data_IF_371563360670
#
_entry.id   IF_371563360670
#
_cell.length_a   1.000
_cell.length_b   1.000
_cell.length_c   1.000
_cell.angle_alpha   90.00
_cell.angle_beta   90.00
_cell.angle_gamma   90.00
#
_symmetry.space_group_name_H-M   'P 1'
#
loop_
_entity.id
_entity.type
_entity.pdbx_description
1 polymer ?
#
# COMPACT_ATOMS: atom_id res chain seq x y z
N UNK A 1 52.84 -15.02 0.00
CA UNK A 1 54.44 -14.38 0.62
C UNK A 1 53.25 -13.13 1.11
N UNK A 2 52.71 -13.29 2.90
CA UNK A 2 52.42 -12.11 3.71
C UNK A 2 51.07 -11.54 3.38
N UNK A 3 50.21 -11.72 4.26
CA UNK A 3 49.91 -11.84 5.38
C UNK A 3 50.08 -10.34 6.22
N UNK A 4 49.35 -9.88 6.48
CA UNK A 4 49.11 -8.89 7.53
C UNK A 4 47.31 -8.96 7.74
N UNK A 5 47.76 -9.35 9.02
CA UNK A 5 45.92 -8.52 10.31
C UNK A 5 46.11 -7.50 10.93
N UNK A 6 45.48 -6.50 10.89
CA UNK A 6 45.20 -5.79 12.04
C UNK A 6 43.47 -5.97 12.49
N UNK A 7 43.81 -6.59 13.81
CA UNK A 7 42.57 -6.50 14.74
C UNK A 7 42.67 -5.11 15.56
N UNK A 8 41.33 -4.43 15.76
CA UNK A 8 41.35 -3.41 16.71
C UNK A 8 40.10 -3.38 17.69
N UNK A 9 40.49 -3.91 18.50
CA UNK A 9 39.39 -3.82 19.75
C UNK A 9 39.25 -2.47 20.22
N UNK A 10 37.80 -2.16 20.50
CA UNK A 10 37.53 -1.25 21.53
C UNK A 10 36.03 -1.89 22.09
N UNK A 11 36.21 -1.65 23.48
CA UNK A 11 36.06 -1.76 24.80
C UNK A 11 34.98 -0.80 24.98
N UNK A 12 33.91 -1.23 26.11
CA UNK A 12 32.93 -0.93 27.25
C UNK A 12 33.00 0.64 27.55
N UNK A 13 31.89 1.41 27.31
CA UNK A 13 31.58 1.97 28.49
C UNK A 13 30.06 1.88 28.98
N UNK A 14 29.79 1.59 29.97
CA UNK A 14 29.00 1.35 31.27
C UNK A 14 28.68 2.21 31.58
N UNK A 15 27.21 2.99 31.91
CA UNK A 15 27.06 3.87 32.87
C UNK A 15 25.36 3.87 33.32
N UNK A 16 25.17 3.52 34.12
CA UNK A 16 23.91 3.02 35.47
C UNK A 16 23.90 4.36 35.82
N UNK A 17 22.64 4.74 35.95
CA UNK A 17 21.97 6.19 36.85
C UNK A 17 20.72 6.01 36.98
N UNK A 18 19.97 5.66 38.50
CA UNK A 18 19.21 5.04 39.29
C UNK A 18 18.06 6.45 39.67
N UNK A 19 17.01 5.40 39.62
CA UNK A 19 15.97 6.00 41.17
C UNK A 19 15.22 7.27 40.84
N UNK A 20 14.00 7.66 41.12
CA UNK A 20 12.87 8.08 41.32
C UNK A 20 11.82 7.51 42.06
N UNK A 21 11.05 7.24 42.89
CA UNK A 21 9.83 7.11 43.23
C UNK A 21 9.42 8.27 43.84
N UNK A 22 7.89 8.41 43.19
CA UNK A 22 7.30 9.47 44.21
C UNK A 22 5.89 8.89 44.07
N UNK A 23 5.28 8.36 45.23
CA UNK A 23 3.73 8.29 45.75
C UNK A 23 3.45 9.71 46.18
N UNK A 24 2.25 9.82 46.25
CA UNK A 24 1.44 10.34 46.71
C UNK A 24 -0.71 10.25 46.74
N UNK A 25 -0.71 9.58 47.71
CA UNK A 25 -2.33 9.25 47.85
C UNK A 25 -3.14 10.34 48.28
N UNK A 26 -4.09 10.35 48.19
CA UNK A 26 -5.54 10.74 48.80
C UNK A 26 -6.73 10.75 48.02
N UNK A 27 -7.60 10.82 47.62
CA UNK A 27 -8.89 10.36 48.87
C UNK A 27 -10.11 11.16 49.02
N UNK A 28 -11.38 10.60 48.76
CA UNK A 28 -12.50 10.74 49.50
C UNK A 28 -13.45 10.76 48.44
N UNK A 29 -14.43 9.53 48.46
CA UNK A 29 -16.09 9.46 48.96
C UNK A 29 -16.92 10.37 48.75
N UNK A 30 -18.23 10.17 48.15
CA UNK A 30 -19.38 10.79 47.96
C UNK A 30 -20.25 10.42 47.30
N UNK A 31 -20.88 9.16 47.32
CA UNK A 31 -22.54 8.75 48.19
C UNK A 31 -23.70 9.22 47.26
N UNK A 32 -24.35 8.14 46.97
CA UNK A 32 -25.69 8.38 46.82
C UNK A 32 -26.91 9.39 46.47
N UNK A 33 -27.84 9.32 45.66
CA UNK A 33 -28.67 9.51 45.79
C UNK A 33 -29.81 8.69 44.85
N UNK A 34 -30.69 7.83 44.77
CA UNK A 34 -31.68 7.26 44.49
C UNK A 34 -33.31 8.24 44.43
N UNK A 35 -33.76 8.18 43.46
CA UNK A 35 -35.40 8.68 43.73
C UNK A 35 -35.79 7.78 42.70
N UNK A 36 -36.49 6.92 43.40
CA UNK A 36 -37.82 6.27 42.70
C UNK A 36 -39.01 7.42 42.28
N UNK A 37 -39.57 7.02 40.73
CA UNK A 37 -41.03 7.22 40.90
C UNK A 37 -41.57 6.70 39.62
N UNK A 38 -42.77 5.53 39.85
CA UNK A 38 -43.45 4.95 39.67
C UNK A 38 -44.82 5.51 39.26
N UNK A 39 -45.74 4.66 38.36
CA UNK A 39 -46.33 5.04 36.97
C UNK A 39 -47.60 5.75 37.28
N UNK A 40 -47.56 6.69 35.72
CA UNK A 40 -49.30 7.16 36.18
C UNK A 40 -49.91 6.40 34.57
N UNK A 41 -50.91 5.28 34.35
CA UNK A 41 -51.39 5.04 33.09
C UNK A 41 -52.63 6.22 32.56
N UNK A 42 -52.24 5.79 31.15
CA UNK A 42 -53.03 6.79 30.44
C UNK A 42 -53.43 6.44 28.91
N UNK A 43 -54.39 5.60 28.43
CA UNK A 43 -54.47 5.16 27.33
C UNK A 43 -55.86 5.72 26.79
N UNK A 44 -55.94 5.58 25.36
CA UNK A 44 -55.30 5.96 24.05
C UNK A 44 -56.34 6.70 23.39
N UNK A 45 -55.59 7.13 22.46
CA UNK A 45 -56.50 7.73 21.36
C UNK A 45 -55.45 7.94 20.10
N UNK A 46 -55.99 7.54 18.89
CA UNK A 46 -55.71 6.96 17.54
C UNK A 46 -55.32 7.90 16.89
N UNK A 47 -54.20 7.98 16.30
CA UNK A 47 -53.63 8.89 15.32
C UNK A 47 -52.78 8.12 14.43
N UNK A 48 -53.77 8.43 13.18
CA UNK A 48 -52.57 7.49 11.95
C UNK A 48 -50.78 7.60 12.06
N UNK A 49 -50.37 6.20 12.02
CA UNK A 49 -48.80 6.28 11.58
C UNK A 49 -49.12 6.88 10.30
N UNK A 50 -48.41 8.05 9.91
CA UNK A 50 -47.76 7.87 8.79
C UNK A 50 -46.38 7.47 9.06
N UNK A 51 -46.03 6.12 8.14
CA UNK A 51 -44.50 5.88 7.86
C UNK A 51 -43.53 6.75 7.51
N UNK A 52 -42.92 7.50 8.27
CA UNK A 52 -42.32 8.06 7.15
C UNK A 52 -40.73 7.14 6.88
N UNK A 53 -40.80 7.10 5.72
CA UNK A 53 -39.40 5.78 5.07
C UNK A 53 -38.38 6.84 5.87
N UNK A 54 -37.88 6.36 6.98
CA UNK A 54 -36.21 6.76 7.07
C UNK A 54 -35.78 6.20 5.90
N UNK A 55 -35.65 6.84 4.83
CA UNK A 55 -34.35 6.21 4.04
C UNK A 55 -32.96 6.36 4.56
N UNK A 56 -32.34 5.86 5.26
CA UNK A 56 -31.23 5.22 5.46
C UNK A 56 -30.24 5.68 5.09
N UNK A 57 -29.58 6.78 4.11
CA UNK A 57 -28.60 6.91 3.35
C UNK A 57 -27.91 5.68 3.58
N UNK A 58 -27.01 4.68 3.28
CA UNK A 58 -26.16 4.34 3.66
C UNK A 58 -24.54 5.17 4.31
N UNK A 59 -23.76 4.98 5.21
CA UNK A 59 -22.84 6.16 5.29
C UNK A 59 -22.16 5.37 4.18
N UNK A 60 -21.21 6.56 3.52
CA UNK A 60 -20.24 6.41 2.60
C UNK A 60 -19.38 5.48 3.24
N UNK A 61 -18.90 4.19 2.71
CA UNK A 61 -18.40 3.23 3.28
C UNK A 61 -16.62 3.88 3.37
N UNK A 62 -15.85 4.01 4.77
CA UNK A 62 -14.84 4.40 4.75
C UNK A 62 -13.86 3.11 3.84
N UNK A 63 -13.37 3.86 2.82
CA UNK A 63 -12.57 3.61 2.03
C UNK A 63 -10.97 3.99 2.03
N UNK A 64 -10.28 3.13 1.49
CA UNK A 64 -8.83 3.27 1.48
C UNK A 64 -8.23 2.52 0.20
N UNK A 65 -7.10 3.90 -0.69
CA UNK A 65 -6.47 3.05 -1.86
C UNK A 65 -5.29 1.63 -0.98
N UNK A 66 -5.42 0.66 -2.13
CA UNK A 66 -4.71 -0.27 -1.94
C UNK A 66 -3.85 -0.18 -3.37
N UNK A 67 -2.22 -0.13 -3.15
CA UNK A 67 -1.52 -1.35 -4.31
C UNK A 67 -1.85 -2.71 -4.51
N UNK A 68 -2.77 -2.84 -5.79
CA UNK A 68 -2.93 -4.07 -6.24
C UNK A 68 -1.66 -4.22 -7.34
N UNK A 69 -1.39 -5.08 -7.18
CA UNK A 69 -0.17 -5.88 -8.52
C UNK A 69 -0.67 -7.09 -9.41
N UNK A 70 -0.71 -6.45 -10.52
CA UNK A 70 -1.35 -7.31 -11.82
C UNK A 70 -0.10 -7.76 -12.89
N UNK A 71 -0.67 -7.77 -14.06
CA UNK A 71 0.17 -8.13 -14.81
C UNK A 71 -0.24 -7.10 -15.88
N UNK A 72 1.12 -7.21 -16.73
CA UNK A 72 0.41 -6.19 -18.51
C UNK A 72 1.46 -6.80 -19.32
N UNK A 73 1.28 -7.63 -20.33
CA UNK A 73 2.62 -7.85 -20.66
C UNK A 73 3.09 -8.50 -20.34
N UNK A 74 3.35 -9.71 -19.21
CA UNK A 74 3.71 -10.09 -18.89
C UNK A 74 4.70 -9.69 -17.78
N UNK A 75 4.83 -8.30 -17.34
CA UNK A 75 5.55 -7.82 -16.43
C UNK A 75 4.31 -7.28 -15.15
N UNK A 76 5.19 -7.06 -13.95
CA UNK A 76 4.54 -6.74 -12.88
C UNK A 76 3.83 -5.28 -12.68
N UNK A 77 2.61 -5.00 -12.41
CA UNK A 77 1.85 -3.67 -13.01
C UNK A 77 1.18 -3.42 -11.64
N UNK A 78 1.26 -2.28 -10.55
CA UNK A 78 0.72 -1.97 -9.74
C UNK A 78 -0.75 -0.98 -10.54
N UNK A 79 -1.51 -1.13 -9.50
CA UNK A 79 -3.23 -0.37 -9.74
C UNK A 79 -3.54 -0.16 -8.64
N UNK A 80 -4.10 1.09 -8.47
CA UNK A 80 -4.74 1.62 -7.31
C UNK A 80 -6.27 1.16 -7.33
N UNK A 81 -6.55 0.45 -6.24
CA UNK A 81 -7.97 -0.06 -6.18
C UNK A 81 -8.61 0.33 -4.76
N UNK A 82 -9.79 1.22 -4.65
CA UNK A 82 -10.29 1.32 -3.84
C UNK A 82 -10.73 0.25 -2.90
N UNK A 83 -10.56 -0.58 -1.22
CA UNK A 83 -11.05 -1.33 -0.41
C UNK A 83 -11.57 -0.69 0.91
N UNK A 84 -11.71 -1.21 1.29
CA UNK A 84 -12.41 -1.23 2.80
C UNK A 84 -11.28 -0.72 3.76
N UNK A 85 -12.11 -0.01 4.73
CA UNK A 85 -11.15 0.36 5.78
C UNK A 85 -10.71 -0.42 6.68
N UNK A 86 -10.31 -1.08 6.76
CA UNK A 86 -9.97 -2.42 8.11
C UNK A 86 -8.56 -2.31 8.76
N UNK A 87 -8.93 -3.06 9.74
CA UNK A 87 -7.51 -3.45 10.77
C UNK A 87 -7.03 -4.90 9.78
N UNK A 88 -7.73 -5.41 9.11
CA UNK A 88 -7.25 -6.42 8.47
C UNK A 88 -6.68 -5.97 6.92
N UNK A 89 -5.78 -5.16 6.77
CA UNK A 89 -4.82 -4.57 5.45
C UNK A 89 -4.49 -5.70 4.73
N UNK A 90 -3.98 -6.78 4.97
CA UNK A 90 -3.37 -7.78 4.72
C UNK A 90 -4.41 -8.76 3.74
N UNK A 91 -5.97 -9.06 4.50
CA UNK A 91 -6.57 -9.91 3.86
C UNK A 91 -7.36 -9.14 3.08
N UNK A 92 -7.94 -7.32 3.02
CA UNK A 92 -8.35 -6.83 2.11
C UNK A 92 -7.73 -6.79 0.67
N UNK A 93 -6.19 -6.55 0.70
CA UNK A 93 -5.22 -6.63 -0.30
C UNK A 93 -5.68 -7.75 -0.60
N UNK A 94 -5.11 -8.95 0.03
CA UNK A 94 -5.45 -10.29 -0.75
C UNK A 94 -6.79 -10.83 -1.41
N UNK A 95 -7.86 -9.97 -1.18
CA UNK A 95 -9.27 -10.37 -1.51
C UNK A 95 -9.55 -9.36 -2.85
N UNK A 96 -8.64 -8.45 -2.99
CA UNK A 96 -8.61 -7.22 -3.77
C UNK A 96 -7.69 -8.22 -5.01
N UNK A 97 -6.47 -8.53 -5.12
CA UNK A 97 -5.62 -9.39 -5.96
C UNK A 97 -6.80 -10.43 -6.35
N UNK A 98 -7.54 -11.22 -5.70
CA UNK A 98 -7.90 -12.09 -5.71
C UNK A 98 -9.24 -11.86 -6.38
N UNK A 99 -9.90 -10.92 -6.46
CA UNK A 99 -10.91 -10.41 -7.51
C UNK A 99 -10.59 -10.51 -8.81
N UNK A 100 -9.07 -9.94 -9.08
CA UNK A 100 -8.40 -10.28 -10.35
C UNK A 100 -8.66 -8.27 -10.84
N UNK A 101 -8.60 -8.16 -11.74
CA UNK A 101 -7.71 -6.64 -12.16
C UNK A 101 -9.23 -6.18 -12.92
N UNK A 102 -9.93 -4.71 -12.39
CA UNK A 102 -10.91 -4.32 -12.76
C UNK A 102 -11.49 -4.28 -14.49
N UNK A 103 -12.33 -4.67 -14.77
CA UNK A 103 -12.46 -4.67 -16.63
C UNK A 103 -12.48 -3.37 -17.13
N UNK A 104 -11.78 -3.26 -17.70
CA UNK A 104 -10.70 -2.17 -18.99
C UNK A 104 -9.81 -1.58 -18.42
N UNK A 105 -9.43 -2.07 -17.77
CA UNK A 105 -8.00 -1.65 -16.85
C UNK A 105 -7.07 -2.05 -17.77
N UNK A 106 -7.30 -2.81 -18.91
CA UNK A 106 -5.85 -3.59 -19.77
C UNK A 106 -4.55 -4.04 -18.97
N UNK A 107 -5.32 -4.71 -17.74
CA UNK A 107 -4.49 -5.21 -16.86
C UNK A 107 -4.97 -6.91 -16.90
N UNK A 108 -3.77 -8.10 -16.60
CA UNK A 108 -4.19 -9.46 -16.74
C UNK A 108 -3.88 -9.82 -15.29
N UNK A 109 -4.21 -11.25 -14.82
CA UNK A 109 -3.37 -11.77 -13.72
C UNK A 109 -3.33 -13.43 -14.05
N UNK A 110 -2.31 -13.58 -13.41
CA UNK A 110 -1.45 -15.19 -13.67
C UNK A 110 -2.33 -15.88 -12.80
N UNK A 111 -2.55 -15.21 -11.69
CA UNK A 111 -3.40 -15.96 -10.36
C UNK A 111 -4.91 -16.81 -10.90
N UNK A 112 -5.08 -18.11 -10.81
CA UNK A 112 -6.21 -18.80 -11.15
C UNK A 112 -7.33 -18.48 -10.71
N UNK A 113 -8.43 -18.15 -11.39
CA UNK A 113 -9.97 -17.95 -10.85
C UNK A 113 -10.08 -19.03 -9.94
N UNK A 114 -10.91 -18.56 -8.99
CA UNK A 114 -10.79 -19.83 -7.80
C UNK A 114 -10.04 -19.57 -6.56
N UNK A 115 -9.04 -19.07 -6.90
CA UNK A 115 -7.89 -19.37 -5.97
C UNK A 115 -7.98 -18.70 -4.38
N UNK A 116 -8.07 -19.08 -3.45
CA UNK A 116 -8.92 -19.01 -2.19
C UNK A 116 -7.34 -18.89 -1.44
N UNK A 117 -7.85 -17.81 0.19
CA UNK A 117 -6.75 -17.49 1.10
C UNK A 117 -7.62 -18.68 2.02
N UNK A 118 -6.34 -19.32 2.32
CA UNK A 118 -6.70 -20.56 3.15
C UNK A 118 -6.36 -20.10 5.01
N UNK A 119 -5.25 -19.14 4.93
CA UNK A 119 -4.80 -18.55 6.54
C UNK A 119 -3.73 -17.30 5.95
N UNK A 120 -3.51 -16.56 6.73
CA UNK A 120 -3.36 -15.25 6.50
C UNK A 120 -2.75 -14.90 7.90
N UNK A 121 -1.65 -14.93 8.44
CA UNK A 121 -1.06 -14.56 9.33
C UNK A 121 0.41 -13.15 8.90
N UNK A 122 0.63 -12.70 10.06
CA UNK A 122 1.75 -11.48 10.28
C UNK A 122 2.59 -11.79 11.59
N UNK A 123 4.09 -12.17 11.21
CA UNK A 123 4.55 -12.04 12.18
C UNK A 123 6.26 -11.43 12.42
N UNK A 124 6.81 -10.49 13.07
CA UNK A 124 8.54 -10.51 13.07
C UNK A 124 8.85 -9.84 11.41
N UNK A 125 7.85 -9.04 10.59
CA UNK A 125 7.81 -8.62 9.14
C UNK A 125 7.57 -9.71 8.18
N UNK A 126 6.94 -10.48 8.56
CA UNK A 126 6.85 -11.43 7.64
C UNK A 126 5.14 -12.01 7.88
N UNK A 127 4.95 -11.53 6.40
CA UNK A 127 3.38 -12.37 6.13
C UNK A 127 3.44 -13.78 5.53
N UNK A 128 2.74 -14.52 6.56
CA UNK A 128 2.70 -16.24 6.27
C UNK A 128 1.09 -16.08 5.51
N UNK A 129 1.27 -16.52 4.12
CA UNK A 129 0.23 -16.56 3.25
C UNK A 129 -0.27 -18.36 3.26
N UNK A 130 -1.23 -18.81 3.12
CA UNK A 130 -1.57 -20.14 2.72
C UNK A 130 -2.93 -19.94 1.64
N UNK A 131 -2.25 -20.66 0.34
CA UNK A 131 -3.18 -20.47 -0.72
C UNK A 131 -3.98 -22.27 -1.08
N UNK A 132 -4.84 -22.24 -1.74
CA UNK A 132 -6.15 -23.26 -2.09
C UNK A 132 -4.86 -23.57 -3.34
N UNK A 133 -5.30 -25.34 -3.63
CA UNK A 133 -4.62 -25.64 -4.88
C UNK A 133 -4.51 -25.43 -6.68
N UNK A 134 -5.55 -23.97 -6.29
CA UNK A 134 -6.13 -23.33 -7.47
C UNK A 134 -4.47 -22.75 -7.91
N UNK A 135 -4.42 -22.33 -6.90
CA UNK A 135 -2.54 -21.18 -7.24
C UNK A 135 -1.97 -22.37 -7.89
N UNK A 136 -1.45 -23.52 -7.79
CA UNK A 136 -0.50 -23.84 -8.58
C UNK A 136 -0.98 -24.54 -10.09
N UNK A 137 -2.37 -24.07 -9.95
CA UNK A 137 -2.84 -24.93 -11.37
C UNK A 137 -1.79 -24.52 -12.20
N UNK A 138 -1.36 -25.31 -13.54
CA UNK A 138 -0.98 -24.72 -14.58
C UNK A 138 1.01 -24.62 -13.84
N UNK A 139 1.19 -23.88 -14.61
CA UNK A 139 2.65 -23.55 -14.50
C UNK A 139 2.78 -21.69 -13.25
N UNK A 140 3.26 -22.26 -12.36
CA UNK A 140 3.72 -20.86 -11.20
C UNK A 140 4.63 -20.00 -11.77
N UNK A 141 4.39 -19.63 -12.55
CA UNK A 141 5.85 -18.25 -12.60
C UNK A 141 6.33 -17.55 -11.61
N UNK A 142 7.06 -16.71 -11.94
CA UNK A 142 7.55 -15.54 -10.97
C UNK A 142 6.99 -14.24 -11.45
N UNK A 143 5.80 -13.84 -12.41
CA UNK A 143 4.82 -12.69 -12.39
C UNK A 143 3.57 -13.20 -11.32
N UNK A 144 3.21 -14.41 -11.47
CA UNK A 144 1.78 -15.13 -9.98
C UNK A 144 2.56 -15.03 -9.04
N UNK A 145 4.41 -15.27 -8.46
CA UNK A 145 4.43 -15.35 -6.96
C UNK A 145 4.70 -13.83 -6.84
N UNK A 146 4.68 -12.89 -7.55
CA UNK A 146 5.26 -11.51 -7.97
C UNK A 146 3.76 -10.58 -6.94
N UNK A 147 2.65 -11.26 -7.63
CA UNK A 147 1.66 -10.12 -7.61
C UNK A 147 1.49 -10.43 -6.20
N UNK A 148 1.17 -11.44 -5.71
CA UNK A 148 1.17 -11.99 -4.10
C UNK A 148 2.49 -10.80 -3.60
N UNK A 149 3.10 -11.10 -3.53
CA UNK A 149 4.80 -10.59 -3.22
C UNK A 149 4.92 -9.14 -2.31
N UNK A 150 4.54 -8.54 -4.11
CA UNK A 150 4.28 -6.71 -4.18
C UNK A 150 3.20 -6.52 -3.76
N UNK A 151 1.76 -7.26 -3.97
CA UNK A 151 0.94 -6.65 -3.00
C UNK A 151 0.85 -7.22 -0.96
N UNK A 152 1.35 -7.50 -0.90
CA UNK A 152 1.40 -7.80 0.71
C UNK A 152 2.16 -6.81 0.84
N UNK A 153 3.64 -6.58 0.52
CA UNK A 153 5.14 -5.98 1.37
C UNK A 153 4.72 -4.32 0.30
N UNK A 154 3.72 -3.85 0.03
CA UNK A 154 3.30 -2.34 -0.02
C UNK A 154 3.41 -1.82 1.22
N UNK A 155 2.91 -2.20 2.47
CA UNK A 155 2.67 -2.17 3.84
C UNK A 155 4.40 -2.00 4.00
N UNK A 156 4.41 -0.97 4.92
CA UNK A 156 5.80 -0.67 5.53
C UNK A 156 6.03 -2.06 6.62
N UNK A 157 5.55 -2.74 7.18
CA UNK A 157 5.43 -3.27 8.15
C UNK A 157 5.97 -4.79 7.88
N UNK A 158 5.54 -5.30 6.35
CA UNK A 158 5.85 -6.48 5.69
C UNK A 158 6.79 -6.26 4.79
N UNK A 159 8.03 -7.11 5.55
CA UNK A 159 9.42 -6.68 4.42
C UNK A 159 9.36 -8.50 3.95
N UNK A 160 9.00 -9.43 4.08
CA UNK A 160 9.09 -10.48 3.50
C UNK A 160 7.54 -11.24 3.68
N UNK A 161 7.43 -11.96 2.67
CA UNK A 161 5.86 -13.10 2.13
C UNK A 161 7.11 -14.52 2.65
N UNK A 162 6.39 -15.62 3.10
CA UNK A 162 5.85 -16.91 2.96
C UNK A 162 4.94 -17.51 2.93
N UNK A 163 5.04 -17.76 1.50
CA UNK A 163 4.16 -18.47 0.53
C UNK A 163 3.76 -20.05 0.20
N UNK A 164 2.99 -20.63 0.74
CA UNK A 164 2.23 -21.85 0.86
C UNK A 164 1.19 -22.12 -0.02
N UNK A 165 0.93 -23.06 -0.37
CA UNK A 165 -0.49 -23.99 -1.06
C UNK A 165 -0.39 -25.30 -0.29
N UNK A 166 -1.65 -25.55 0.45
CA UNK A 166 -1.96 -26.57 1.41
C UNK A 166 -0.93 -26.93 2.11
N UNK A 167 -0.37 -25.59 2.72
CA UNK A 167 0.68 -25.86 3.55
C UNK A 167 1.97 -26.16 3.11
N UNK A 168 2.03 -26.35 1.92
CA UNK A 168 3.50 -26.86 1.27
C UNK A 168 4.01 -26.08 0.17
N UNK A 169 5.46 -25.60 0.69
CA UNK A 169 6.31 -24.45 0.12
C UNK A 169 5.89 -24.76 -1.66
N UNK A 170 5.55 -23.62 -2.77
CA UNK A 170 4.99 -23.90 -3.86
C UNK A 170 6.15 -24.07 -4.92
N UNK A 171 5.93 -24.82 -5.58
CA UNK A 171 7.06 -25.20 -6.57
C UNK A 171 7.06 -24.35 -7.90
N UNK A 172 8.30 -23.84 -8.00
CA UNK A 172 8.22 -23.52 -9.59
C UNK A 172 9.11 -21.81 -8.44
N UNK A 173 8.39 -21.41 -7.72
CA UNK A 173 8.47 -19.69 -7.08
C UNK A 173 10.29 -19.82 -6.41
N UNK A 174 10.51 -18.65 -6.06
CA UNK A 174 11.98 -18.61 -5.67
C UNK A 174 11.47 -18.78 -4.28
N UNK A 175 13.02 -18.97 -3.50
CA UNK A 175 12.98 -19.20 -1.88
C UNK A 175 11.86 -19.02 -1.30
N UNK A 176 11.25 -19.35 -0.44
CA UNK A 176 10.62 -18.53 1.11
C UNK A 176 11.68 -18.24 2.26
N UNK A 177 11.34 -17.03 2.41
CA UNK A 177 9.96 -16.09 2.75
C UNK A 177 10.89 -15.29 1.78
N UNK A 178 9.91 -14.52 0.57
CA UNK A 178 10.54 -14.03 -0.44
C UNK A 178 9.80 -12.51 -0.03
N UNK A 179 10.77 -11.55 -0.68
CA UNK A 179 11.13 -10.21 -0.42
C UNK A 179 11.24 -9.28 -2.20
N UNK A 180 10.80 -8.01 -2.01
CA UNK A 180 11.29 -7.37 -3.06
C UNK A 180 12.67 -7.13 -3.56
N UNK A 181 12.65 -7.19 -4.70
CA UNK A 181 14.19 -7.34 -5.10
C UNK A 181 14.48 -7.82 -6.18
N UNK A 182 15.76 -8.59 -6.75
CA UNK A 182 16.45 -8.74 -7.41
C UNK A 182 15.53 -9.64 -8.30
N UNK A 183 14.74 -10.84 -7.13
CA UNK A 183 14.44 -12.24 -8.00
C UNK A 183 13.00 -11.65 -8.85
N UNK A 184 12.89 -10.28 -9.02
CA UNK A 184 11.47 -10.06 -9.78
C UNK A 184 12.07 -8.60 -10.63
N UNK A 185 13.28 -8.52 -10.39
CA UNK A 185 13.39 -6.77 -11.47
C UNK A 185 13.33 -6.91 -12.74
N UNK A 186 13.35 -8.12 -13.65
CA UNK A 186 13.34 -7.90 -15.14
C UNK A 186 11.41 -8.00 -15.18
N UNK A 187 10.76 -8.54 -14.56
CA UNK A 187 9.37 -8.19 -14.50
C UNK A 187 8.57 -6.72 -13.57
N UNK A 188 9.66 -6.08 -13.65
CA UNK A 188 8.79 -4.72 -12.68
C UNK A 188 8.89 -3.51 -13.84
N UNK A 189 7.57 -2.66 -13.81
CA UNK A 189 8.04 -1.23 -14.74
C UNK A 189 9.38 -0.49 -13.93
N UNK A 190 9.60 0.36 -15.36
CA UNK A 190 10.87 1.40 -15.14
C UNK A 190 10.98 2.21 -13.80
N UNK A 191 9.25 2.80 -13.71
CA UNK A 191 9.64 3.25 -12.61
C UNK A 191 8.07 2.43 -11.76
N UNK A 192 8.68 2.96 -10.69
CA UNK A 192 7.40 2.88 -9.50
C UNK A 192 7.09 3.56 -8.66
N UNK A 193 6.27 3.84 -8.72
CA UNK A 193 5.47 4.91 -7.49
C UNK A 193 4.73 4.33 -6.30
N UNK A 194 5.22 4.59 -5.00
CA UNK A 194 5.35 4.00 -3.69
C UNK A 194 4.31 4.88 -2.82
N UNK A 195 4.10 5.92 -3.22
CA UNK A 195 3.60 7.43 -2.37
C UNK A 195 3.92 8.51 -3.52
N UNK A 196 2.10 9.05 -3.44
CA UNK A 196 0.99 8.93 -3.40
C UNK A 196 0.25 7.80 -3.90
N UNK A 197 -0.53 7.48 -2.88
CA UNK A 197 -1.63 6.20 -3.54
C UNK A 197 -3.33 6.52 -4.25
N UNK A 198 -3.55 6.63 -5.53
CA UNK A 198 -4.24 7.02 -5.82
C UNK A 198 -5.40 7.75 -5.33
N UNK A 199 -5.54 7.27 -4.24
CA UNK A 199 -7.20 7.49 -3.46
C UNK A 199 -7.16 7.96 -2.18
N UNK A 200 -5.89 8.03 -2.12
CA UNK A 200 -5.81 8.70 -0.41
C UNK A 200 -6.00 10.50 -0.65
N UNK A 201 -6.61 11.13 -0.26
CA UNK A 201 -6.35 13.03 -0.21
C UNK A 201 -4.98 13.36 -0.39
N UNK A 202 -4.52 14.22 -0.81
CA UNK A 202 -3.31 14.81 -1.31
C UNK A 202 -3.46 16.12 -0.67
N UNK A 203 -2.23 16.63 -0.36
CA UNK A 203 -2.06 18.05 0.08
C UNK A 203 -0.69 19.02 -0.78
N UNK A 204 -0.83 19.79 -0.88
CA UNK A 204 0.34 20.51 -1.64
C UNK A 204 1.34 21.10 -0.06
N UNK A 205 2.56 21.26 -0.04
CA UNK A 205 3.35 20.20 -0.86
C UNK A 205 3.30 18.49 -0.85
N UNK A 206 2.91 17.97 -2.06
CA UNK A 206 2.80 16.40 -2.28
C UNK A 206 4.34 15.71 -1.72
N UNK A 207 4.54 14.72 -1.47
CA UNK A 207 5.63 14.12 -1.21
C UNK A 207 5.61 12.86 -1.95
N UNK A 208 6.34 12.94 -3.14
CA UNK A 208 6.54 11.43 -3.77
C UNK A 208 7.56 10.68 -3.94
N UNK A 209 7.29 9.19 -3.63
CA UNK A 209 8.19 8.01 -3.28
C UNK A 209 8.84 7.33 -4.23
N UNK A 210 9.55 6.53 -4.79
CA UNK A 210 9.14 5.24 -5.59
C UNK A 210 10.77 4.90 -5.72
N UNK A 211 10.52 3.58 -6.94
CA UNK A 211 12.24 3.25 -7.40
C UNK A 211 12.06 3.19 -8.92
N UNK A 212 12.82 3.34 -9.41
CA UNK A 212 13.12 3.67 -10.84
C UNK A 212 14.53 2.86 -11.61
N UNK A 213 14.50 2.32 -12.58
CA UNK A 213 15.38 1.45 -13.24
C UNK A 213 14.77 2.24 -14.44
N UNK A 214 15.87 3.60 -14.92
CA UNK A 214 15.49 4.27 -16.28
C UNK A 214 16.88 5.19 -16.75
N UNK A 215 17.26 5.54 -17.82
CA UNK A 215 18.28 6.30 -18.27
C UNK A 215 19.11 7.69 -17.46
N UNK A 216 20.48 7.34 -16.94
CA UNK A 216 20.56 8.52 -16.11
C UNK A 216 19.97 8.94 -14.70
N UNK A 217 18.95 7.63 -14.48
CA UNK A 217 18.39 7.97 -13.14
C UNK A 217 17.26 8.86 -13.06
N UNK A 218 17.16 9.88 -13.85
CA UNK A 218 16.10 10.90 -14.01
C UNK A 218 14.79 10.69 -13.98
N UNK A 219 14.03 10.57 -13.31
CA UNK A 219 12.32 11.16 -13.14
C UNK A 219 11.92 12.39 -13.24
N UNK A 220 11.28 12.87 -13.90
CA UNK A 220 10.66 14.17 -14.46
C UNK A 220 9.33 13.87 -13.52
N UNK A 221 9.02 14.40 -13.20
CA UNK A 221 7.43 14.51 -12.17
C UNK A 221 6.69 15.82 -12.67
N UNK A 222 5.44 15.86 -13.17
CA UNK A 222 4.47 16.41 -13.66
C UNK A 222 3.78 16.48 -12.47
N UNK A 223 2.71 17.66 -12.54
CA UNK A 223 1.11 17.69 -11.90
C UNK A 223 0.16 18.40 -12.14
N UNK A 224 -0.82 17.69 -13.14
CA UNK A 224 -1.68 17.77 -14.10
C UNK A 224 -3.20 18.47 -13.69
N UNK A 225 -3.46 19.55 -13.92
CA UNK A 225 -5.01 19.37 -13.64
C UNK A 225 -5.88 18.66 -14.29
N UNK A 226 -7.75 18.70 -13.82
CA UNK A 226 -8.63 17.44 -14.29
C UNK A 226 -8.48 18.09 -16.53
N UNK A 227 -7.94 19.06 -16.63
CA UNK A 227 -7.86 19.45 -17.89
C UNK A 227 -6.81 19.32 -18.74
N UNK A 228 -5.48 18.38 -18.03
CA UNK A 228 -4.33 18.15 -18.05
C UNK A 228 -3.37 19.48 -18.82
N UNK A 229 -3.84 20.80 -17.96
CA UNK A 229 -3.05 21.80 -17.76
C UNK A 229 -1.90 22.01 -16.26
N UNK A 230 -0.73 21.90 -16.85
CA UNK A 230 0.61 21.78 -16.01
C UNK A 230 0.78 22.87 -14.52
N UNK A 231 0.25 22.05 -13.18
CA UNK A 231 0.12 22.64 -11.99
C UNK A 231 1.61 22.78 -11.81
N UNK A 232 2.70 22.10 -11.96
CA UNK A 232 4.08 21.94 -11.40
C UNK A 232 4.56 20.81 -12.19
N UNK A 233 6.20 20.86 -12.49
CA UNK A 233 7.06 20.32 -13.19
C UNK A 233 8.06 20.42 -12.02
N UNK A 234 8.73 19.15 -12.09
CA UNK A 234 9.77 18.72 -11.72
C UNK A 234 10.52 17.61 -12.08
N UNK A 235 12.07 17.21 -11.29
CA UNK A 235 12.92 16.47 -11.55
C UNK A 235 13.19 15.57 -10.45
N UNK A 236 13.52 14.38 -10.37
CA UNK A 236 14.68 13.79 -9.45
C UNK A 236 15.26 12.89 -10.04
N UNK A 237 16.63 12.80 -9.27
CA UNK A 237 17.68 11.37 -9.62
C UNK A 237 16.75 10.52 -8.69
N UNK A 238 17.15 9.52 -8.91
CA UNK A 238 17.11 7.96 -8.15
C UNK A 238 18.49 7.86 -7.66
N UNK A 239 18.84 7.04 -6.70
CA UNK A 239 19.66 6.55 -6.45
C UNK A 239 20.91 5.50 -7.19
N UNK A 240 20.16 5.15 -7.65
CA UNK A 240 20.73 4.13 -8.89
C UNK A 240 19.67 4.62 -10.06
N UNK A 241 20.45 3.97 -11.26
CA UNK A 241 19.48 3.93 -12.81
C UNK A 241 20.72 3.30 -13.77
N UNK A 242 19.61 2.63 -15.02
CA UNK A 242 20.70 2.42 -16.01
C UNK A 242 21.02 1.13 -15.95
N UNK A 243 20.36 -0.09 -15.39
CA UNK A 243 20.71 -1.22 -15.26
C UNK A 243 20.31 -2.00 -13.59
N UNK A 244 20.07 -0.81 -12.58
CA UNK A 244 19.85 -0.64 -11.37
C UNK A 244 19.10 0.02 -10.75
N UNK A 245 18.11 -0.46 -10.19
CA UNK A 245 17.08 0.12 -9.22
C UNK A 245 17.19 0.75 -8.49
N UNK A 246 16.99 2.40 -8.49
CA UNK A 246 17.09 3.61 -7.19
C UNK A 246 16.20 3.55 -6.71
N UNK A 247 16.15 3.88 -5.61
CA UNK A 247 14.93 5.04 -4.49
C UNK A 247 14.82 6.55 -5.07
N UNK A 248 14.09 6.82 -4.83
CA UNK A 248 13.83 8.09 -5.62
C UNK A 248 12.79 8.64 -4.25
N UNK A 249 12.86 10.07 -3.71
CA UNK A 249 11.95 11.03 -2.90
C UNK A 249 12.12 12.49 -3.49
N UNK A 250 10.89 13.12 -3.71
CA UNK A 250 10.84 14.29 -3.80
C UNK A 250 9.61 14.86 -3.30
N UNK A 251 9.71 15.97 -3.04
CA UNK A 251 8.32 17.31 -2.77
C UNK A 251 8.00 17.80 -3.55
N UNK A 252 7.37 17.97 -3.85
CA UNK A 252 6.27 18.91 -4.64
C UNK A 252 5.26 19.64 -4.54
N UNK A 253 5.16 20.90 -5.24
CA UNK A 253 4.57 22.26 -4.10
C UNK A 253 3.84 22.63 -5.49
N UNK A 254 2.52 22.51 -5.51
CA UNK A 254 1.36 22.84 -6.67
C UNK A 254 -0.15 23.77 -5.87
N UNK A 255 -0.20 24.12 -7.30
CA UNK A 255 -1.87 25.33 -6.67
C UNK A 255 -2.78 23.98 -6.77
N UNK A 256 -3.56 23.98 -6.00
CA UNK A 256 -5.24 23.46 -5.84
C UNK A 256 -5.87 23.72 -5.11
N UNK A 257 -7.93 23.31 -5.21
CA UNK A 257 -8.03 23.68 -4.31
C UNK A 257 -8.82 22.55 -3.54
N UNK A 258 -9.07 22.01 -2.19
CA UNK A 258 -9.92 21.13 -1.53
C UNK A 258 -10.95 20.57 -2.61
N UNK A 259 -10.76 19.34 -3.21
CA UNK A 259 -11.68 18.63 -3.99
C UNK A 259 -11.25 18.39 -5.35
N UNK A 260 -10.29 19.35 -5.96
CA UNK A 260 -9.87 19.72 -6.90
C UNK A 260 -8.89 17.50 -7.47
N UNK A 261 -9.41 17.62 -8.53
CA UNK A 261 -9.06 16.29 -9.47
C UNK A 261 -7.43 16.72 -9.94
N UNK A 262 -6.47 16.02 -9.73
CA UNK A 262 -5.13 16.41 -10.38
C UNK A 262 -4.87 14.69 -10.64
N UNK A 263 -3.84 14.86 -11.73
CA UNK A 263 -3.15 13.78 -11.97
C UNK A 263 -1.30 13.81 -12.12
N UNK A 264 -0.74 13.00 -10.87
CA UNK A 264 0.36 12.97 -11.12
C UNK A 264 1.11 12.14 -12.09
N UNK A 265 2.19 12.66 -12.93
CA UNK A 265 2.58 12.43 -14.37
C UNK A 265 4.22 12.05 -13.85
N UNK A 266 4.59 10.77 -13.75
CA UNK A 266 6.00 10.59 -13.46
C UNK A 266 6.59 10.00 -14.66
N UNK A 267 7.99 10.31 -15.67
CA UNK A 267 8.53 9.72 -16.83
C UNK A 267 9.67 9.64 -16.68
N UNK A 268 10.65 9.13 -17.59
CA UNK A 268 12.01 9.02 -17.53
C UNK A 268 12.21 10.23 -19.05
N UNK A 269 13.32 10.95 -18.88
CA UNK A 269 13.87 11.05 -20.10
C UNK A 269 13.54 10.71 -21.23
N UNK A 270 13.01 11.31 -23.06
CA UNK A 270 13.55 11.22 -23.91
C UNK A 270 14.88 10.57 -24.51
N UNK A 271 15.13 9.28 -23.91
CA UNK A 271 16.86 8.46 -24.23
C UNK A 271 16.86 8.32 -25.49
N UNK A 272 15.48 8.16 -26.48
CA UNK A 272 15.41 7.73 -27.97
C UNK A 272 15.21 9.10 -28.75
N UNK A 273 15.29 10.12 -28.49
CA UNK A 273 15.28 11.51 -29.04
C UNK A 273 13.88 11.78 -29.99
N UNK A 274 13.25 10.79 -29.28
CA UNK A 274 11.78 11.31 -30.40
C UNK A 274 10.53 11.91 -30.00
N UNK A 275 11.03 12.62 -28.59
CA UNK A 275 10.41 13.86 -28.17
C UNK A 275 9.03 13.26 -27.00
N UNK A 276 9.79 12.10 -26.75
CA UNK A 276 8.36 11.23 -25.74
C UNK A 276 9.06 10.50 -24.65
N UNK A 277 8.47 10.34 -23.41
CA UNK A 277 9.57 9.40 -22.49
C UNK A 277 8.95 7.99 -23.34
N UNK A 278 9.83 6.96 -22.63
CA UNK A 278 9.84 5.71 -22.96
C UNK A 278 9.01 4.95 -21.99
N UNK A 279 9.48 5.52 -20.96
CA UNK A 279 8.14 5.06 -19.79
C UNK A 279 7.02 6.36 -19.15
N UNK A 280 6.19 5.83 -18.73
CA UNK A 280 5.24 6.91 -17.98
C UNK A 280 4.35 6.42 -17.10
N UNK A 281 4.23 6.90 -15.45
CA UNK A 281 2.95 6.48 -14.40
C UNK A 281 2.32 7.73 -14.83
N UNK A 282 0.83 7.61 -14.37
CA UNK A 282 0.12 8.67 -14.59
C UNK A 282 -1.04 7.69 -13.13
N UNK A 283 -1.38 8.74 -12.15
CA UNK A 283 -1.58 8.14 -10.89
C UNK A 283 -2.76 9.46 -10.43
N UNK A 284 -4.24 9.40 -10.60
CA UNK A 284 -5.06 10.51 -10.86
C UNK A 284 -5.35 10.25 -8.91
N UNK A 285 -5.71 11.42 -8.41
CA UNK A 285 -5.47 11.79 -7.58
C UNK A 285 -6.77 13.24 -7.01
N UNK A 286 -6.88 12.87 -5.63
CA UNK A 286 -7.64 14.16 -5.31
C UNK A 286 -6.93 15.12 -4.16
N UNK A 287 -6.94 16.15 -4.25
CA UNK A 287 -6.69 17.34 -3.18
C UNK A 287 -7.55 17.22 -1.93
N UNK A 288 -7.20 16.88 -0.61
CA UNK A 288 -7.82 17.05 0.56
C UNK A 288 -7.45 17.66 1.74
#
# INVERSE_FOLDING_TARGET
MTLRLLAALFVAGLALAAAGCGDDKSGATGSAAQTSGTPTSGTPTGGMATTADTGTTPAAADTVGYHVWFTKNGNLAPMWIEGEKTLGVLTEAMTLLLAGPPSGSGLDTTIPAGTEVRDLGFSNGTATLDLSSQFAEGTVDRARVGQVVYTLTQFPTVKKVRLTVEGKPVSGAPPNPQARGDAYEEILPAIVVVTPTGLDPVTSPLTVTGTADVFEANVTIRVLDEDGGELASTFTTATCGTGCRGTFAKRVSFDAEPGDKITLVLADDDADGDGKPSHEVKIPLVVG
#
